data_IF_642015106749
#
_entry.id   IF_642015106749
#
_cell.length_a   1.000
_cell.length_b   1.000
_cell.length_c   1.000
_cell.angle_alpha   90.00
_cell.angle_beta   90.00
_cell.angle_gamma   90.00
#
_symmetry.space_group_name_H-M   'P 1'
#
loop_
_entity.id
_entity.type
_entity.pdbx_description
1 polymer ?
#
# COMPACT_ATOMS: atom_id res chain seq x y z
N UNK A 1 1.58 12.71 21.51
CA UNK A 1 1.28 13.74 20.56
C UNK A 1 1.16 13.02 19.28
N UNK A 2 0.23 12.31 18.62
CA UNK A 2 0.21 11.83 18.06
C UNK A 2 0.32 13.09 16.94
N UNK A 3 1.56 12.78 15.49
CA UNK A 3 1.31 13.84 14.70
C UNK A 3 0.50 13.31 13.57
N UNK A 4 -0.41 14.38 13.46
CA UNK A 4 -1.27 14.56 12.63
C UNK A 4 -1.24 15.27 11.27
N UNK A 5 -0.84 14.99 10.07
CA UNK A 5 -1.55 15.67 8.90
C UNK A 5 -2.56 15.80 8.10
N UNK A 6 -2.59 17.33 8.06
CA UNK A 6 -3.41 18.12 6.89
C UNK A 6 -3.29 17.95 5.70
N UNK A 7 -4.26 17.56 4.59
CA UNK A 7 -4.17 17.51 3.53
C UNK A 7 -5.29 17.46 2.86
N UNK A 8 -5.36 18.65 1.85
CA UNK A 8 -6.94 18.46 0.89
C UNK A 8 -8.01 18.59 2.44
N UNK A 9 -7.95 19.33 3.10
CA UNK A 9 -9.12 19.61 4.56
C UNK A 9 -9.22 18.08 4.84
N UNK A 10 -8.73 17.16 5.30
CA UNK A 10 -8.72 15.74 5.21
C UNK A 10 -7.74 15.51 6.52
N UNK A 11 -7.75 14.89 7.32
CA UNK A 11 -6.86 14.61 8.64
C UNK A 11 -6.06 13.38 8.89
N UNK A 12 -4.62 13.28 8.54
CA UNK A 12 -4.65 11.83 8.45
C UNK A 12 -3.70 11.28 9.97
N UNK A 13 -3.77 10.58 9.72
CA UNK A 13 -2.71 9.53 11.09
C UNK A 13 -1.85 8.48 10.71
N UNK A 14 -0.38 9.14 10.91
CA UNK A 14 0.40 7.83 11.06
C UNK A 14 0.28 6.68 11.97
N UNK A 15 0.42 5.23 11.13
CA UNK A 15 0.12 4.05 11.79
C UNK A 15 1.55 3.13 11.34
N UNK A 16 2.70 2.94 12.07
CA UNK A 16 3.81 2.33 12.18
C UNK A 16 4.54 2.50 10.91
N UNK A 17 4.59 4.26 10.84
CA UNK A 17 5.17 5.09 9.66
C UNK A 17 5.50 6.24 10.13
N UNK A 18 6.63 6.94 9.44
CA UNK A 18 6.72 8.27 9.37
C UNK A 18 6.29 8.62 8.23
N UNK A 19 5.06 9.64 8.33
CA UNK A 19 4.64 11.02 7.31
C UNK A 19 4.70 12.04 7.57
N UNK A 20 4.19 12.69 6.36
CA UNK A 20 4.36 14.17 6.09
C UNK A 20 3.58 14.78 4.80
N UNK A 21 3.88 16.17 4.92
CA UNK A 21 3.80 16.52 3.45
C UNK A 21 5.05 17.01 3.01
N UNK A 22 5.21 16.67 1.34
CA UNK A 22 6.47 16.90 1.06
C UNK A 22 5.91 17.93 -0.17
N UNK A 23 6.57 18.71 -1.27
CA UNK A 23 6.41 19.26 -2.65
C UNK A 23 6.91 18.23 -3.39
N UNK A 24 6.69 17.45 -4.75
CA UNK A 24 7.31 17.15 -5.44
C UNK A 24 6.32 17.56 -7.09
N UNK A 25 7.25 18.07 -7.78
CA UNK A 25 7.06 18.50 -9.53
C UNK A 25 5.41 20.05 -9.39
N UNK A 26 5.65 20.45 -7.85
CA UNK A 26 4.48 21.58 -8.29
C UNK A 26 3.51 21.18 -7.29
N UNK A 27 3.34 20.19 -6.38
CA UNK A 27 2.57 19.66 -6.08
C UNK A 27 2.55 19.67 -4.59
N UNK A 28 1.67 19.55 -3.51
CA UNK A 28 1.77 18.73 -2.61
C UNK A 28 1.08 17.78 -2.61
N UNK A 29 2.23 16.45 -1.64
CA UNK A 29 1.19 15.10 -1.41
C UNK A 29 1.68 14.87 0.05
N UNK A 30 1.14 13.33 -0.03
CA UNK A 30 1.33 12.80 1.90
C UNK A 30 2.74 12.22 1.14
N UNK A 31 3.48 12.09 1.91
CA UNK A 31 4.91 11.02 1.74
C UNK A 31 4.80 10.09 2.86
N UNK A 32 4.87 8.55 3.19
CA UNK A 32 4.88 8.05 3.86
C UNK A 32 6.13 7.13 3.77
N UNK A 33 6.62 6.77 4.86
CA UNK A 33 7.80 5.75 5.14
C UNK A 33 7.85 4.97 5.95
N UNK A 34 7.98 3.62 5.51
CA UNK A 34 8.61 2.67 6.66
C UNK A 34 9.98 3.09 7.11
N UNK A 35 9.95 3.64 8.61
CA UNK A 35 10.90 3.49 9.10
C UNK A 35 12.21 2.20 9.32
N UNK A 36 13.41 2.90 9.39
CA UNK A 36 14.20 1.54 9.00
C UNK A 36 14.19 0.36 10.47
N UNK A 37 14.10 0.85 11.77
CA UNK A 37 13.59 0.01 12.74
C UNK A 37 12.78 -0.91 12.61
N UNK A 38 11.83 -0.38 12.12
CA UNK A 38 10.22 -1.16 11.48
C UNK A 38 10.48 -1.98 10.59
N UNK A 39 11.55 -3.70 10.82
CA UNK A 39 12.04 -4.65 9.74
C UNK A 39 10.91 -5.88 9.53
N UNK A 40 9.77 -5.55 10.23
CA UNK A 40 8.33 -6.42 10.61
C UNK A 40 7.91 -6.67 9.22
N UNK A 41 7.50 -7.67 8.51
CA UNK A 41 6.77 -7.94 7.23
C UNK A 41 5.37 -7.89 7.89
N UNK A 42 4.57 -7.47 7.18
CA UNK A 42 2.97 -7.87 7.10
C UNK A 42 2.13 -6.73 8.47
N UNK A 43 2.76 -5.86 9.10
CA UNK A 43 2.44 -5.34 9.94
C UNK A 43 1.49 -3.96 9.53
N UNK A 44 0.57 -3.26 10.34
CA UNK A 44 0.12 -1.55 9.77
C UNK A 44 1.58 -0.80 9.66
N UNK A 45 1.03 -0.41 8.33
CA UNK A 45 2.33 1.16 7.94
C UNK A 45 1.76 1.53 6.60
N UNK A 46 0.67 2.45 7.26
CA UNK A 46 0.41 3.13 6.49
C UNK A 46 -0.34 4.90 7.29
N UNK A 47 -0.56 5.61 6.34
CA UNK A 47 -1.52 7.12 7.10
C UNK A 47 -2.63 6.80 6.93
N UNK A 48 -3.42 6.72 7.92
CA UNK A 48 -4.66 6.54 8.43
C UNK A 48 -5.70 7.80 7.89
N UNK A 49 -6.78 7.87 7.29
CA UNK A 49 -7.96 9.23 6.92
C UNK A 49 -8.88 9.23 8.59
N UNK A 50 -8.61 9.80 9.35
CA UNK A 50 -9.46 10.25 10.06
C UNK A 50 -11.17 10.56 9.68
N UNK A 51 -11.73 9.90 10.59
CA UNK A 51 -13.70 9.59 10.42
C UNK A 51 -13.53 9.08 8.87
N UNK A 52 -12.81 8.53 8.51
CA UNK A 52 -13.51 7.37 7.21
C UNK A 52 -14.55 6.40 7.81
N UNK A 53 -15.64 6.25 7.72
CA UNK A 53 -16.24 4.83 7.61
C UNK A 53 -16.44 4.28 6.16
N UNK A 54 -15.63 3.70 5.56
CA UNK A 54 -15.71 3.42 4.49
C UNK A 54 -16.19 2.12 4.25
N UNK A 55 -17.00 1.49 4.03
CA UNK A 55 -17.60 0.21 3.31
C UNK A 55 -18.21 -0.27 1.57
N UNK A 56 -18.44 0.43 1.15
CA UNK A 56 -18.43 -0.08 -0.39
C UNK A 56 -18.59 1.78 -0.89
N UNK A 57 -17.83 1.78 -2.44
CA UNK A 57 -17.72 2.37 -3.33
C UNK A 57 -16.63 2.30 -3.58
N UNK A 58 -16.01 3.66 -4.49
CA UNK A 58 -14.74 3.78 -5.56
C UNK A 58 -13.41 4.20 -4.24
N UNK A 59 -12.57 3.67 -4.26
CA UNK A 59 -11.03 4.24 -4.03
C UNK A 59 -10.18 4.79 -4.75
N UNK A 60 -9.96 6.11 -5.21
CA UNK A 60 -8.65 6.19 -6.22
C UNK A 60 -7.51 7.08 -5.39
N UNK A 61 -6.40 6.46 -5.89
CA UNK A 61 -5.51 7.34 -5.85
C UNK A 61 -3.86 7.09 -6.82
N UNK A 62 -3.47 8.34 -6.72
CA UNK A 62 -2.08 7.97 -7.37
C UNK A 62 -1.18 7.83 -6.75
N UNK A 63 -0.04 7.13 -6.47
CA UNK A 63 1.25 6.68 -5.87
C UNK A 63 2.12 6.73 -6.62
N UNK A 64 3.34 7.02 -6.11
CA UNK A 64 4.65 6.71 -6.76
C UNK A 64 5.36 6.15 -5.50
N UNK A 65 6.47 5.11 -5.47
CA UNK A 65 7.07 4.19 -4.75
C UNK A 65 8.64 4.61 -5.25
N UNK A 66 9.39 5.04 -3.72
CA UNK A 66 11.18 4.92 -4.08
C UNK A 66 11.61 3.95 -2.79
N UNK A 67 12.63 3.31 -3.00
CA UNK A 67 13.15 2.94 -1.89
C UNK A 67 14.08 3.09 -1.29
N UNK A 68 14.18 3.59 -0.02
CA UNK A 68 14.91 4.42 1.13
C UNK A 68 16.39 3.27 1.08
N UNK A 69 17.26 4.52 1.25
CA UNK A 69 18.82 3.74 1.36
C UNK A 69 18.84 2.26 2.14
N UNK A 70 18.14 2.34 3.50
CA UNK A 70 18.29 1.27 4.42
C UNK A 70 16.83 0.20 3.59
N UNK A 71 16.55 0.24 2.94
CA UNK A 71 15.83 -0.43 2.61
C UNK A 71 16.34 -2.10 1.70
N UNK A 72 15.90 -3.05 2.38
CA UNK A 72 16.49 -5.08 2.02
C UNK A 72 16.16 -4.63 0.54
N UNK A 73 17.40 -5.24 0.13
CA UNK A 73 17.46 -6.36 -1.37
C UNK A 73 16.41 -6.83 -1.57
N UNK A 74 15.66 -7.24 -0.76
CA UNK A 74 14.38 -7.88 -1.15
C UNK A 74 12.72 -6.94 -1.02
N UNK A 75 13.20 -5.84 -0.62
CA UNK A 75 12.30 -4.76 -0.65
C UNK A 75 11.52 -4.44 -2.04
N UNK A 76 10.79 -4.66 -2.47
CA UNK A 76 9.83 -4.57 -3.69
C UNK A 76 8.75 -3.04 -3.66
N UNK A 77 9.53 -2.39 -2.97
CA UNK A 77 8.72 -0.80 -3.65
C UNK A 77 7.04 -0.73 -2.70
N UNK A 78 6.91 -1.32 -2.31
CA UNK A 78 5.63 -1.57 -1.45
C UNK A 78 4.63 -0.54 -1.46
N UNK A 79 3.70 -0.14 -2.45
CA UNK A 79 2.73 1.17 -2.23
C UNK A 79 1.10 0.48 -2.50
N UNK A 80 0.34 1.33 -1.51
CA UNK A 80 -1.34 1.36 -2.22
C UNK A 80 -2.10 1.70 -1.00
N UNK A 81 -2.92 0.72 -0.83
CA UNK A 81 -4.20 1.65 0.29
C UNK A 81 -4.36 0.36 0.94
N UNK A 82 -5.01 0.99 2.09
CA UNK A 82 -5.79 0.26 3.08
C UNK A 82 -7.43 0.69 2.94
N UNK A 83 -8.61 0.27 3.56
CA UNK A 83 -9.74 0.64 3.31
C UNK A 83 -10.57 -0.81 4.64
N UNK A 84 -11.22 -0.61 4.75
CA UNK A 84 -12.10 -1.08 6.24
C UNK A 84 -11.10 -1.14 7.62
N UNK A 85 -10.14 -0.25 7.77
CA UNK A 85 -9.78 -0.81 8.81
C UNK A 85 -10.30 -0.09 10.21
N UNK A 86 -10.22 -1.28 11.43
CA UNK A 86 -10.48 -0.95 12.61
C UNK A 86 -9.63 0.16 13.50
N UNK A 87 -11.06 0.71 14.29
CA UNK A 87 -10.22 1.58 15.30
C UNK A 87 -8.63 1.41 15.86
N UNK A 88 -8.55 0.31 16.14
CA UNK A 88 -6.97 -0.25 17.01
C UNK A 88 -6.23 -0.32 15.70
N UNK A 89 -6.10 -0.40 14.64
CA UNK A 89 -5.48 -0.99 13.35
C UNK A 89 -5.19 -2.10 13.45
N UNK A 90 -5.72 -2.90 14.13
CA UNK A 90 -5.37 -4.19 13.88
C UNK A 90 -6.13 -5.43 13.21
N UNK A 91 -6.83 -5.16 12.48
CA UNK A 91 -7.46 -5.60 10.91
C UNK A 91 -8.03 -4.48 9.89
N UNK A 92 -7.72 -5.08 9.05
CA UNK A 92 -7.50 -3.89 8.08
C UNK A 92 -7.26 -4.51 6.07
N UNK A 93 -8.14 -4.59 5.03
CA UNK A 93 -8.09 -4.94 3.79
C UNK A 93 -7.23 -3.82 3.24
N UNK A 94 -6.14 -4.43 2.49
CA UNK A 94 -5.00 -3.36 1.72
C UNK A 94 -5.37 -4.43 0.12
N UNK A 95 -4.80 -3.15 -0.35
CA UNK A 95 -4.65 -3.48 -2.04
C UNK A 95 -3.18 -2.47 -2.47
N UNK A 96 -1.99 -3.82 -2.51
CA UNK A 96 -1.22 -2.34 -3.21
C UNK A 96 -0.36 -3.39 -4.14
N UNK A 97 0.61 -2.72 -4.80
CA UNK A 97 1.73 -2.91 -6.25
C UNK A 97 3.31 -3.17 -5.58
N UNK A 98 4.00 -3.80 -6.32
CA UNK A 98 5.38 -4.05 -6.18
C UNK A 98 6.48 -3.74 -7.30
N UNK A 99 6.08 -2.16 -7.72
CA UNK A 99 6.74 -1.41 -8.37
C UNK A 99 8.29 -2.04 -8.79
N UNK A 100 9.10 -2.41 -7.93
CA UNK A 100 9.98 -3.34 -8.67
C UNK A 100 9.75 -4.88 -9.15
N UNK A 101 8.73 -4.79 -9.34
CA UNK A 101 8.55 -6.37 -10.07
C UNK A 101 8.16 -6.00 -11.65
N UNK A 102 7.77 -4.41 -11.83
CA UNK A 102 7.55 -4.24 -13.02
C UNK A 102 8.43 -4.17 -13.95
N UNK A 103 8.64 -3.23 -15.19
CA UNK A 103 8.99 -2.83 -16.35
C UNK A 103 10.56 -3.91 -16.21
N UNK A 104 11.13 -2.85 -15.12
CA UNK A 104 12.65 -3.23 -15.27
C UNK A 104 13.23 -4.34 -14.56
N UNK A 105 12.61 -5.34 -13.73
CA UNK A 105 12.33 -6.54 -13.19
C UNK A 105 12.77 -7.53 -13.83
N UNK A 106 13.99 -8.09 -13.74
CA UNK A 106 14.62 -9.26 -15.07
C UNK A 106 14.10 -10.86 -14.47
N UNK A 107 13.72 -10.69 -13.22
CA UNK A 107 12.81 -12.23 -13.05
C UNK A 107 11.69 -12.32 -13.31
N UNK A 108 11.27 -13.42 -14.34
CA UNK A 108 10.36 -13.63 -15.30
C UNK A 108 8.96 -13.92 -13.91
N UNK A 109 9.65 -14.78 -13.14
CA UNK A 109 8.69 -15.34 -12.09
C UNK A 109 7.91 -14.07 -10.84
N UNK A 110 8.82 -12.79 -10.61
CA UNK A 110 8.50 -12.05 -10.18
C UNK A 110 7.87 -10.85 -10.93
N UNK A 111 7.64 -10.76 -12.17
CA UNK A 111 6.74 -9.97 -13.13
C UNK A 111 5.52 -10.32 -13.09
N UNK A 112 5.20 -11.38 -12.86
CA UNK A 112 3.60 -12.17 -12.65
C UNK A 112 2.80 -11.37 -11.27
N UNK A 113 3.71 -11.09 -10.15
CA UNK A 113 2.81 -10.61 -9.45
C UNK A 113 3.48 -9.39 -8.43
N UNK A 114 2.63 -8.33 -9.45
CA UNK A 114 3.27 -7.07 -9.38
C UNK A 114 2.04 -6.18 -8.48
N UNK A 115 0.98 -7.14 -8.51
CA UNK A 115 -0.21 -6.52 -8.00
C UNK A 115 -0.96 -7.16 -6.71
N UNK A 116 -1.12 -6.95 -5.31
CA UNK A 116 -2.07 -8.25 -4.58
C UNK A 116 -2.69 -7.53 -3.63
N UNK A 117 -4.19 -8.11 -3.34
CA UNK A 117 -5.15 -8.11 -2.26
C UNK A 117 -4.63 -8.87 -1.12
N UNK A 118 -4.62 -8.63 -0.20
CA UNK A 118 -4.92 -9.30 1.35
C UNK A 118 -5.87 -8.74 2.55
N UNK A 119 -5.59 -9.34 3.58
CA UNK A 119 -6.60 -9.02 4.77
C UNK A 119 -5.90 -9.18 5.90
N UNK A 120 -5.33 -7.93 6.80
CA UNK A 120 -4.51 -8.99 7.90
C UNK A 120 -5.66 -8.69 8.82
N UNK A 121 -5.45 -9.70 10.08
CA UNK A 121 -3.39 -10.03 10.07
C UNK A 121 -3.59 -11.39 9.65
N UNK A 122 -5.31 -12.32 9.01
CA UNK A 122 -4.86 -13.36 8.62
C UNK A 122 -4.50 -14.10 7.34
N UNK A 123 -4.84 -13.11 6.51
CA UNK A 123 -4.97 -13.45 4.28
C UNK A 123 -3.96 -12.77 4.31
N UNK A 124 -2.67 -13.16 5.01
CA UNK A 124 -1.49 -12.32 4.25
C UNK A 124 -0.52 -13.42 3.40
N UNK A 125 -0.06 -12.52 2.40
CA UNK A 125 0.96 -12.61 1.38
C UNK A 125 1.49 -14.27 1.82
N UNK A 126 1.88 -14.26 3.00
CA UNK A 126 2.44 -16.49 3.20
C UNK A 126 1.33 -16.78 3.11
N UNK A 127 -0.01 -16.55 4.10
CA UNK A 127 -0.58 -17.49 3.70
C UNK A 127 -1.45 -17.74 2.60
N UNK A 128 -1.16 -17.36 1.72
CA UNK A 128 -1.93 -17.67 0.15
C UNK A 128 -0.77 -18.33 -0.81
N UNK A 129 0.41 -17.76 -0.27
CA UNK A 129 1.54 -18.77 -0.89
C UNK A 129 1.97 -20.41 -0.54
N UNK A 130 1.91 -20.21 1.37
CA UNK A 130 2.03 -21.86 1.41
C UNK A 130 0.62 -22.63 1.04
N UNK A 131 -0.48 -21.93 0.89
CA UNK A 131 -1.72 -22.85 0.03
C UNK A 131 -1.86 -23.02 -1.22
N UNK A 132 -1.05 -22.36 -2.12
CA UNK A 132 -0.68 -21.96 -3.46
C UNK A 132 -1.99 -21.17 -4.03
N UNK A 133 -2.63 -20.68 -3.14
CA UNK A 133 -3.68 -19.55 -3.90
C UNK A 133 -3.25 -18.01 -4.46
N UNK A 134 -3.37 -18.52 -5.76
CA UNK A 134 -2.94 -17.07 -6.60
C UNK A 134 -4.33 -15.90 -6.96
N UNK A 135 -5.17 -16.51 -6.97
CA UNK A 135 -6.47 -15.82 -7.27
C UNK A 135 -6.18 -14.18 -6.59
N UNK A 136 -5.82 -13.81 -5.48
CA UNK A 136 -5.19 -12.36 -4.97
C UNK A 136 -3.86 -11.32 -5.50
N UNK A 137 -3.29 -12.34 -6.39
CA UNK A 137 -2.16 -11.65 -7.21
C UNK A 137 -2.38 -11.25 -8.81
N UNK A 138 -2.03 -10.94 -8.98
CA UNK A 138 -1.94 -10.18 -10.65
C UNK A 138 -0.70 -9.23 -11.12
N UNK A 139 -0.83 -9.55 -12.55
CA UNK A 139 0.28 -8.78 -13.69
C UNK A 139 -0.10 -7.00 -13.85
N UNK A 140 0.76 -6.58 -13.46
CA UNK A 140 0.13 -4.88 -14.08
C UNK A 140 1.90 -4.34 -14.72
N UNK A 141 1.40 -3.08 -15.14
CA UNK A 141 2.46 -2.66 -16.47
C UNK A 141 2.66 -1.37 -15.71
N UNK A 142 3.71 -1.60 -14.29
CA UNK A 142 4.31 -0.97 -13.32
C UNK A 142 5.77 -0.47 -13.40
N UNK A 143 6.32 0.63 -12.82
CA UNK A 143 7.58 0.81 -12.47
C UNK A 143 7.96 1.61 -11.32
N UNK A 144 9.03 1.22 -10.53
CA UNK A 144 9.86 2.48 -10.14
C UNK A 144 10.03 3.68 -10.02
N UNK A 145 9.59 4.14 -9.58
CA UNK A 145 9.66 6.14 -9.40
C UNK A 145 8.41 6.13 -10.60
N UNK A 146 8.25 5.78 -11.12
CA UNK A 146 6.95 6.28 -11.83
C UNK A 146 5.49 6.39 -11.15
N UNK A 147 4.70 7.35 -11.26
CA UNK A 147 3.25 7.24 -11.22
C UNK A 147 2.39 6.14 -11.36
N UNK A 148 1.68 6.10 -10.50
CA UNK A 148 0.82 4.26 -10.82
C UNK A 148 -0.68 5.04 -10.40
N UNK A 149 -1.78 4.92 -11.30
CA UNK A 149 -2.92 5.04 -10.62
C UNK A 149 -3.60 3.76 -10.30
N UNK A 150 -4.04 3.63 -9.10
CA UNK A 150 -4.44 2.67 -8.56
C UNK A 150 -6.34 2.95 -8.43
N UNK A 151 -7.16 2.29 -8.42
CA UNK A 151 -8.47 2.36 -8.69
C UNK A 151 -9.32 1.01 -7.77
N UNK A 152 -10.14 1.00 -6.89
CA UNK A 152 -10.83 -0.07 -6.51
C UNK A 152 -12.23 0.24 -6.32
N UNK A 153 -13.11 -0.59 -7.07
CA UNK A 153 -14.68 -0.55 -7.04
C UNK A 153 -14.89 -1.68 -6.05
N UNK A 154 -16.06 -1.20 -4.56
CA UNK A 154 -15.17 -2.00 -3.60
C UNK A 154 -17.15 -2.04 -3.58
N UNK A 155 -17.62 -3.46 -3.54
CA UNK A 155 -19.37 -3.54 -3.45
C UNK A 155 -19.54 -4.75 -2.34
N UNK A 156 -19.83 -4.59 -1.30
CA UNK A 156 -20.01 -5.93 -0.29
C UNK A 156 -18.38 -6.74 -0.01
N UNK A 157 -18.76 -8.15 -0.01
CA UNK A 157 -17.65 -8.94 -0.20
C UNK A 157 -17.10 -8.73 -1.87
N UNK A 158 -17.02 -8.21 -2.60
CA UNK A 158 -16.40 -8.09 -3.91
C UNK A 158 -15.59 -6.93 -4.00
N UNK A 159 -14.61 -6.96 -4.86
CA UNK A 159 -13.86 -5.85 -5.08
C UNK A 159 -12.88 -6.15 -6.34
N UNK A 160 -13.00 -5.19 -7.26
CA UNK A 160 -12.46 -5.18 -8.46
C UNK A 160 -11.23 -3.95 -8.45
N UNK A 161 -9.65 -4.30 -8.75
CA UNK A 161 -8.82 -3.69 -8.85
C UNK A 161 -7.91 -3.05 -10.23
#
# INVERSE_FOLDING_TARGET
>A
MTNCIMFQDQTYVPVGVSAGLVTLDGEQLIRVVKPEENNEPDVPTYARLVGSDFHNGTIEVDVRARLMHWADIDCRGFIGFVFRASEEDDRFESFYVRPRNGRSCTEPQRRVHTMQYFSYPGYTFAYFRERGIADFEAKADIEMDGWIHLRADIKGAGATF
#
